data_IF_496817865712
#
_entry.id   IF_496817865712
#
_cell.length_a   1.000
_cell.length_b   1.000
_cell.length_c   1.000
_cell.angle_alpha   90.00
_cell.angle_beta   90.00
_cell.angle_gamma   90.00
#
_symmetry.space_group_name_H-M   'P 1'
#
loop_
_entity.id
_entity.type
_entity.pdbx_description
1 polymer ?
#
# COMPACT_ATOMS: atom_id res chain seq x y z
N UNK A 1 -29.55 2.82 -27.28
CA UNK A 1 -29.45 3.13 -25.52
C UNK A 1 -28.42 2.20 -25.44
N UNK A 2 -27.98 2.08 -24.70
CA UNK A 2 -26.62 1.12 -24.14
C UNK A 2 -27.40 -0.28 -23.80
N UNK A 3 -28.07 -0.70 -23.71
CA UNK A 3 -28.86 -1.85 -23.74
C UNK A 3 -28.58 -2.56 -25.24
N UNK A 4 -28.42 -1.62 -26.84
CA UNK A 4 -28.92 -2.07 -27.56
C UNK A 4 -27.68 -3.17 -27.82
N UNK A 5 -26.48 -2.76 -27.02
CA UNK A 5 -25.25 -3.37 -27.41
C UNK A 5 -25.20 -4.62 -26.78
N UNK A 6 -26.20 -5.34 -26.10
CA UNK A 6 -26.38 -6.69 -25.62
C UNK A 6 -27.41 -7.11 -26.62
N UNK A 7 -28.41 -6.81 -26.86
CA UNK A 7 -29.78 -6.91 -27.99
C UNK A 7 -30.74 -5.68 -28.05
N UNK A 8 -31.23 -6.18 -29.32
CA UNK A 8 -31.87 -4.56 -29.95
C UNK A 8 -33.81 -5.46 -29.37
N UNK A 9 -33.72 -6.23 -28.58
CA UNK A 9 -34.83 -7.08 -27.85
C UNK A 9 -34.69 -6.45 -26.26
N UNK A 10 -35.60 -5.19 -25.74
CA UNK A 10 -35.24 -4.81 -24.95
C UNK A 10 -35.34 -5.71 -23.31
N UNK A 11 -36.19 -6.64 -23.43
CA UNK A 11 -36.69 -7.49 -22.51
C UNK A 11 -34.91 -8.43 -22.27
N UNK A 12 -34.20 -9.04 -23.82
CA UNK A 12 -33.19 -9.65 -23.57
C UNK A 12 -31.66 -8.92 -23.33
N UNK A 13 -32.17 -7.89 -23.20
CA UNK A 13 -31.01 -7.12 -23.57
C UNK A 13 -30.96 -6.36 -21.93
N UNK A 14 -32.09 -6.06 -21.38
CA UNK A 14 -31.96 -6.26 -19.46
C UNK A 14 -31.24 -7.47 -19.09
N UNK A 15 -31.48 -9.24 -19.84
CA UNK A 15 -31.48 -9.84 -19.03
C UNK A 15 -29.82 -10.43 -18.99
N UNK A 16 -29.56 -10.20 -20.26
CA UNK A 16 -28.07 -10.19 -20.36
C UNK A 16 -27.01 -9.56 -20.20
N UNK A 17 -27.62 -8.04 -20.01
CA UNK A 17 -26.60 -6.83 -18.76
C UNK A 17 -26.74 -7.37 -17.47
N UNK A 18 -27.55 -7.78 -17.22
CA UNK A 18 -27.38 -8.62 -15.39
C UNK A 18 -26.32 -9.91 -15.27
N UNK A 19 -26.51 -10.75 -15.90
CA UNK A 19 -25.56 -12.07 -16.36
C UNK A 19 -24.49 -11.83 -16.50
N UNK A 20 -23.96 -10.26 -17.82
CA UNK A 20 -22.78 -10.42 -17.69
C UNK A 20 -21.78 -9.56 -16.68
N UNK A 21 -22.67 -8.52 -15.81
CA UNK A 21 -22.45 -7.95 -14.45
C UNK A 21 -22.41 -8.97 -13.33
N UNK A 22 -22.64 -9.74 -13.27
CA UNK A 22 -23.18 -11.47 -12.11
C UNK A 22 -22.22 -12.13 -12.49
N UNK A 23 -21.64 -12.22 -13.08
CA UNK A 23 -20.27 -12.76 -13.63
C UNK A 23 -19.25 -12.72 -12.81
N UNK A 24 -18.25 -14.33 -12.16
CA UNK A 24 -17.38 -13.95 -11.37
C UNK A 24 -16.33 -12.77 -12.20
N UNK A 25 -15.88 -11.66 -11.69
CA UNK A 25 -15.25 -10.78 -12.14
C UNK A 25 -13.83 -10.87 -11.73
N UNK A 26 -12.81 -11.40 -12.35
CA UNK A 26 -11.26 -11.26 -11.64
C UNK A 26 -10.89 -10.36 -12.30
N UNK A 27 -11.68 -9.03 -12.75
CA UNK A 27 -10.74 -7.64 -12.57
C UNK A 27 -9.76 -6.82 -12.02
N UNK A 28 -8.64 -7.25 -11.45
CA UNK A 28 -7.70 -5.93 -10.86
C UNK A 28 -8.00 -4.84 -11.31
N UNK A 29 -8.64 -4.02 -10.42
CA UNK A 29 -8.92 -2.42 -10.69
C UNK A 29 -7.60 -2.02 -10.25
N UNK A 30 -6.99 -1.20 -11.50
CA UNK A 30 -5.81 -1.02 -11.35
C UNK A 30 -5.00 -0.51 -10.14
N UNK A 31 -5.44 0.04 -9.10
CA UNK A 31 -5.21 0.58 -7.83
C UNK A 31 -5.71 0.12 -6.78
N UNK A 32 -6.04 -1.79 -6.85
CA UNK A 32 -6.84 -2.25 -5.37
C UNK A 32 -6.24 -3.58 -5.53
N UNK A 33 -4.53 -3.62 -5.56
CA UNK A 33 -3.67 -4.60 -4.54
C UNK A 33 -4.34 -4.30 -3.29
N UNK A 34 -4.63 -5.83 -2.78
CA UNK A 34 -4.81 -5.88 -1.63
C UNK A 34 -3.48 -5.50 -0.84
N UNK A 35 -3.55 -4.09 -0.35
CA UNK A 35 -2.55 -3.65 0.81
C UNK A 35 -2.39 -4.48 1.69
N UNK A 36 -1.35 -5.16 2.12
CA UNK A 36 -1.16 -5.60 3.68
C UNK A 36 -0.78 -4.24 4.14
N UNK A 37 -1.49 -3.71 5.49
CA UNK A 37 -1.22 -2.29 5.79
C UNK A 37 -0.74 -2.84 7.08
N UNK A 38 0.81 -2.38 7.52
CA UNK A 38 1.65 -2.51 8.58
C UNK A 38 0.84 -1.19 9.77
N UNK A 39 0.96 -1.38 10.40
CA UNK A 39 0.36 0.30 11.22
C UNK A 39 1.51 0.51 11.89
N UNK A 40 1.56 1.91 12.40
CA UNK A 40 2.69 2.58 12.92
C UNK A 40 3.20 2.01 14.19
N UNK A 41 2.10 1.08 15.17
CA UNK A 41 2.86 0.39 16.22
C UNK A 41 4.20 -0.91 15.41
N UNK A 42 3.33 -1.54 14.46
CA UNK A 42 3.89 -2.45 14.21
C UNK A 42 5.29 -1.97 13.53
N UNK A 43 5.77 -1.20 12.64
CA UNK A 43 6.54 -0.14 12.71
C UNK A 43 7.68 -0.10 14.02
N UNK A 44 6.99 0.53 15.07
CA UNK A 44 7.71 0.42 15.89
C UNK A 44 8.43 -0.79 16.62
N UNK A 45 7.21 -1.68 16.29
CA UNK A 45 8.27 -2.78 17.05
C UNK A 45 9.34 -3.15 16.52
N UNK A 46 9.50 -3.15 15.40
CA UNK A 46 10.14 -3.63 14.38
C UNK A 46 11.51 -2.67 14.78
N UNK A 47 11.49 -1.31 14.95
CA UNK A 47 12.63 -0.70 15.49
C UNK A 47 12.73 -1.35 16.81
N UNK A 48 12.05 -1.64 17.50
CA UNK A 48 12.39 -1.79 19.06
C UNK A 48 13.30 -2.74 18.84
N UNK A 49 12.94 -4.18 17.94
CA UNK A 49 13.71 -5.18 17.68
C UNK A 49 14.60 -4.93 16.97
N UNK A 50 15.42 -3.61 16.30
CA UNK A 50 16.18 -3.21 15.95
C UNK A 50 17.35 -2.64 17.11
N UNK A 51 16.92 -2.83 18.48
CA UNK A 51 17.83 -1.88 19.14
C UNK A 51 17.35 -0.30 19.59
N UNK A 52 16.20 0.36 18.32
CA UNK A 52 15.89 1.33 18.47
C UNK A 52 14.28 1.50 19.36
N UNK A 53 14.54 2.34 20.24
CA UNK A 53 13.46 2.19 21.34
C UNK A 53 12.79 3.81 20.82
N UNK A 54 12.92 4.54 19.89
CA UNK A 54 12.87 5.91 19.60
C UNK A 54 12.90 6.29 18.41
N UNK A 55 11.72 6.98 18.30
CA UNK A 55 12.22 7.96 16.50
C UNK A 55 12.86 8.90 16.88
N UNK A 56 13.16 9.74 18.08
CA UNK A 56 14.46 10.26 18.36
C UNK A 56 15.82 9.68 18.19
N UNK A 57 15.85 8.01 18.93
CA UNK A 57 16.90 7.96 18.60
C UNK A 57 17.34 7.53 17.47
N UNK A 58 16.30 7.08 16.75
CA UNK A 58 16.59 6.79 15.01
C UNK A 58 17.22 8.18 14.31
N UNK A 59 16.93 9.36 14.58
CA UNK A 59 17.18 10.57 13.98
C UNK A 59 18.86 10.81 14.15
N UNK A 60 19.11 10.73 15.69
CA UNK A 60 20.16 10.49 16.71
C UNK A 60 21.27 9.66 16.04
N UNK A 61 21.01 8.83 15.27
CA UNK A 61 21.77 7.79 14.49
C UNK A 61 22.25 8.21 13.54
N UNK A 62 24.01 7.85 13.13
CA UNK A 62 25.10 8.45 12.69
C UNK A 62 24.15 7.95 10.69
N UNK A 63 24.64 8.81 9.72
CA UNK A 63 24.32 8.39 8.82
C UNK A 63 23.86 6.56 8.50
N UNK A 64 25.14 6.24 8.63
CA UNK A 64 25.07 4.55 8.18
C UNK A 64 24.43 3.83 8.92
N UNK A 65 23.85 3.98 10.07
CA UNK A 65 23.39 3.09 10.76
C UNK A 65 21.71 3.49 10.70
N UNK A 66 21.18 4.64 10.51
CA UNK A 66 20.13 5.23 10.30
C UNK A 66 19.58 4.90 9.01
N UNK A 67 20.52 4.92 7.97
CA UNK A 67 20.29 4.01 6.60
C UNK A 67 19.84 2.78 6.51
N UNK A 68 20.88 2.01 7.01
CA UNK A 68 20.72 0.35 7.57
C UNK A 68 19.61 0.13 7.98
N UNK A 69 18.67 0.93 9.28
CA UNK A 69 17.84 0.66 9.66
C UNK A 69 16.21 1.02 9.12
N UNK A 70 16.76 1.99 8.09
CA UNK A 70 15.68 2.50 6.99
C UNK A 70 15.71 1.40 5.56
N UNK A 71 16.60 1.05 5.62
CA UNK A 71 16.77 -0.10 4.86
C UNK A 71 16.19 -1.51 5.13
N UNK A 72 16.42 -1.69 6.36
CA UNK A 72 15.66 -3.23 7.20
C UNK A 72 13.85 -2.60 6.78
N UNK A 73 13.77 -1.59 7.35
CA UNK A 73 11.68 -0.99 7.29
C UNK A 73 11.52 -1.42 5.85
N UNK A 74 12.19 -0.92 4.54
CA UNK A 74 11.77 -1.17 3.42
C UNK A 74 11.28 -2.49 2.69
N UNK A 75 12.19 -3.04 3.83
CA UNK A 75 12.08 -4.61 2.92
C UNK A 75 10.47 -5.35 3.56
N UNK A 76 10.41 -4.85 4.38
CA UNK A 76 8.92 -5.24 5.64
C UNK A 76 7.68 -4.78 4.59
N UNK A 77 7.22 -5.88 4.16
CA UNK A 77 5.68 -5.51 3.15
C UNK A 77 5.18 -4.68 4.13
N UNK A 78 4.22 -4.34 3.38
CA UNK A 78 3.78 -3.11 3.97
C UNK A 78 3.41 -2.03 4.81
N UNK A 79 5.22 -1.72 4.56
CA UNK A 79 5.43 -0.70 5.36
C UNK A 79 5.49 -0.07 4.24
N UNK A 80 5.50 1.74 4.02
CA UNK A 80 5.81 2.57 2.70
C UNK A 80 6.31 3.86 3.10
N UNK A 81 7.06 4.21 1.82
CA UNK A 81 8.45 5.57 2.38
C UNK A 81 7.42 6.52 3.45
N UNK A 82 5.76 6.74 2.85
CA UNK A 82 4.87 7.93 2.92
C UNK A 82 4.49 7.76 4.84
N UNK A 83 4.82 6.23 5.19
CA UNK A 83 4.73 6.16 6.49
C UNK A 83 5.35 6.56 6.90
N UNK A 84 6.62 5.91 6.75
CA UNK A 84 8.31 6.12 7.89
C UNK A 84 8.41 7.69 7.39
N UNK A 85 8.13 8.45 6.28
CA UNK A 85 8.55 9.84 6.16
C UNK A 85 8.06 10.59 7.23
N UNK A 86 6.05 10.18 7.46
CA UNK A 86 5.20 10.47 8.40
C UNK A 86 5.54 10.22 9.82
N UNK A 87 6.32 9.39 9.76
CA UNK A 87 6.29 8.60 11.54
C UNK A 87 8.00 9.56 12.06
N UNK A 88 8.85 9.10 10.95
CA UNK A 88 9.96 9.29 11.42
C UNK A 88 10.57 10.74 11.54
N UNK A 89 9.76 11.60 10.72
CA UNK A 89 9.72 12.86 10.38
C UNK A 89 11.14 13.16 9.46
N UNK A 90 11.81 12.04 8.71
CA UNK A 90 13.17 12.18 7.88
C UNK A 90 12.24 12.39 6.43
N UNK A 91 12.85 13.42 5.53
CA UNK A 91 12.35 13.62 4.62
C UNK A 91 11.72 12.53 3.64
N UNK A 92 10.54 12.26 3.16
CA UNK A 92 10.26 11.24 1.59
C UNK A 92 11.79 11.41 0.95
N UNK A 93 11.90 12.57 0.27
CA UNK A 93 13.11 12.83 -0.46
C UNK A 93 14.69 11.24 -0.31
N UNK A 94 14.97 11.37 1.43
CA UNK A 94 15.69 10.86 2.16
C UNK A 94 15.83 9.74 2.05
N UNK A 95 14.39 8.97 2.32
CA UNK A 95 14.23 7.51 2.65
C UNK A 95 13.94 7.01 1.11
N UNK A 96 13.74 7.56 0.14
CA UNK A 96 13.47 7.17 -1.15
C UNK A 96 15.07 6.79 -1.58
N UNK A 97 16.15 7.51 -1.13
CA UNK A 97 17.40 7.21 -1.71
C UNK A 97 18.45 6.25 -1.10
N UNK A 98 17.79 5.83 0.09
CA UNK A 98 18.58 5.02 0.77
C UNK A 98 17.73 3.26 0.96
#
# INVERSE_FOLDING_TARGET
>A
MALDIFSNDRTKGIELFKNYNNGDNRDQCLDYTEKVIVSDKAVMDYLNQMGITSISQLQQLNKEMRDEAIRKLKKIEGITIRQLARMTGIAKSVIDRV
#
